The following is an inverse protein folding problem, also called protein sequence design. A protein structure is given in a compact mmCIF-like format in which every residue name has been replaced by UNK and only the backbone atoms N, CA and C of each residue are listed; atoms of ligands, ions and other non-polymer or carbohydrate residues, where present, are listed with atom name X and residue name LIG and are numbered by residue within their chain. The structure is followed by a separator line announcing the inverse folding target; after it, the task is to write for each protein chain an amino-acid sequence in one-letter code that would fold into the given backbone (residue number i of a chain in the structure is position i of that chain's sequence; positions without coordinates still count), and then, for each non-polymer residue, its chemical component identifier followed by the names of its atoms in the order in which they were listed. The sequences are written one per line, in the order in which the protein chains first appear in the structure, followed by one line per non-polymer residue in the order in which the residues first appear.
data_IF_286046660515
#
_entry.id   IF_286046660515
#
_cell.length_a   1.000
_cell.length_b   1.000
_cell.length_c   1.000
_cell.angle_alpha   90.00
_cell.angle_beta   90.00
_cell.angle_gamma   90.00
#
_symmetry.space_group_name_H-M   'P 1'
#
loop_
_entity.id
_entity.type
_entity.pdbx_description
1 polymer ?
#
# COMPACT_ATOMS: atom_id res chain seq x y z
N UNK A 1 18.58 12.95 12.66
CA UNK A 1 16.96 11.93 13.05
C UNK A 1 16.71 10.67 13.72
N UNK A 2 17.20 9.46 14.23
CA UNK A 2 17.36 8.79 14.97
C UNK A 2 16.87 9.02 16.26
N UNK A 3 17.59 9.82 17.03
CA UNK A 3 17.15 10.61 17.95
C UNK A 3 15.63 11.05 18.53
N UNK A 4 15.53 11.60 17.53
CA UNK A 4 14.56 12.54 17.10
C UNK A 4 13.53 11.25 17.45
N UNK A 5 13.60 10.59 16.21
CA UNK A 5 12.63 9.43 16.12
C UNK A 5 12.01 8.91 17.47
N UNK A 6 13.05 8.18 18.26
CA UNK A 6 12.81 7.25 19.53
C UNK A 6 12.55 8.54 20.49
N UNK A 7 12.90 9.79 20.41
CA UNK A 7 12.14 10.48 21.23
C UNK A 7 10.51 10.83 21.13
N UNK A 8 10.19 10.82 19.95
CA UNK A 8 8.67 11.21 19.12
C UNK A 8 8.20 10.01 19.31
N UNK A 9 8.38 8.89 19.35
CA UNK A 9 7.75 7.69 19.69
C UNK A 9 6.69 7.44 20.65
N UNK A 10 7.47 7.72 21.82
CA UNK A 10 7.17 7.34 22.99
C UNK A 10 5.77 8.30 23.31
N UNK A 11 5.76 9.50 23.09
CA UNK A 11 4.65 10.52 22.96
C UNK A 11 3.60 10.01 22.31
N UNK A 12 3.82 9.47 20.80
CA UNK A 12 3.20 9.18 19.66
C UNK A 12 2.10 8.15 20.16
N UNK A 13 2.79 7.00 20.58
CA UNK A 13 2.34 5.68 21.34
C UNK A 13 1.48 5.83 22.39
N UNK A 14 1.64 7.08 23.48
CA UNK A 14 0.69 7.42 24.39
C UNK A 14 -0.25 7.64 23.78
N UNK A 15 -0.07 8.65 22.73
CA UNK A 15 -1.74 9.33 22.27
C UNK A 15 -2.51 8.38 21.91
N UNK A 16 -2.21 7.02 21.01
CA UNK A 16 -3.23 6.08 20.27
C UNK A 16 -3.28 5.37 21.66
N UNK A 17 -3.11 5.32 23.56
CA UNK A 17 -3.32 4.23 24.11
C UNK A 17 -4.87 5.10 24.77
N UNK A 18 -5.03 6.43 24.33
CA UNK A 18 -6.22 6.82 24.58
C UNK A 18 -7.63 6.54 25.00
N UNK A 19 -8.16 6.03 25.42
CA UNK A 19 -9.81 5.36 25.55
C UNK A 19 -10.28 5.94 24.51
N UNK A 20 -10.92 4.52 23.25
CA UNK A 20 -11.56 4.52 21.96
C UNK A 20 -12.60 5.79 22.19
N UNK A 21 -13.54 6.58 23.46
CA UNK A 21 -14.41 7.23 23.55
C UNK A 21 -13.73 9.15 23.38
N UNK A 22 -12.85 9.03 23.53
CA UNK A 22 -12.20 10.08 23.32
C UNK A 22 -11.65 10.37 22.39
N UNK A 23 -10.85 9.36 21.55
CA UNK A 23 -9.80 9.29 20.30
C UNK A 23 -10.39 9.22 19.07
N UNK A 24 -11.84 8.72 18.99
CA UNK A 24 -13.10 8.87 18.49
C UNK A 24 -13.10 10.45 17.97
N UNK A 25 -13.48 11.15 19.17
CA UNK A 25 -13.91 12.70 18.59
C UNK A 25 -12.95 13.66 18.55
N UNK A 26 -11.87 13.19 18.65
CA UNK A 26 -10.47 13.87 18.57
C UNK A 26 -10.39 14.02 16.75
N UNK A 27 -10.42 12.61 16.44
CA UNK A 27 -9.59 12.38 14.94
C UNK A 27 -10.60 12.60 14.09
N UNK A 28 -11.98 12.51 14.05
CA UNK A 28 -12.78 12.94 13.04
C UNK A 28 -12.75 14.01 12.58
N UNK A 29 -13.22 15.52 13.48
CA UNK A 29 -12.46 16.58 13.23
C UNK A 29 -11.24 17.19 12.23
N UNK A 30 -10.38 16.28 12.82
CA UNK A 30 -8.74 15.91 12.26
C UNK A 30 -8.97 15.68 11.04
N UNK A 31 -9.69 14.69 10.80
CA UNK A 31 -9.96 14.29 8.94
C UNK A 31 -10.92 14.69 8.78
N UNK A 32 -11.70 15.94 8.80
CA UNK A 32 -12.66 16.55 7.90
C UNK A 32 -11.64 17.54 7.91
N UNK A 33 -10.74 18.40 8.62
CA UNK A 33 -9.54 19.90 7.92
C UNK A 33 -8.77 18.88 7.27
N UNK A 34 -8.37 17.85 7.44
CA UNK A 34 -7.47 17.20 6.91
C UNK A 34 -7.48 17.16 5.02
N UNK A 35 -8.73 16.09 4.66
CA UNK A 35 -9.74 16.12 3.54
C UNK A 35 -9.87 17.33 2.97
N UNK A 36 -10.14 19.05 3.87
CA UNK A 36 -10.97 19.89 3.41
C UNK A 36 -9.75 20.57 2.65
N UNK A 37 -8.43 20.71 3.47
CA UNK A 37 -6.82 21.40 3.41
C UNK A 37 -6.32 21.14 2.08
N UNK A 38 -6.72 19.94 1.67
CA UNK A 38 -6.24 19.81 0.27
C UNK A 38 -6.28 20.67 -1.01
N UNK A 39 -7.42 20.82 -1.38
CA UNK A 39 -8.09 21.93 -2.38
C UNK A 39 -9.33 22.32 -1.94
N UNK A 40 -9.66 22.86 -0.75
CA UNK A 40 -10.62 23.45 0.29
C UNK A 40 -11.70 23.30 -0.49
N UNK A 41 -12.17 21.77 -1.12
CA UNK A 41 -13.43 21.63 -1.56
C UNK A 41 -14.27 20.58 -0.58
N UNK A 42 -15.65 20.90 -0.52
CA UNK A 42 -16.46 20.43 0.06
C UNK A 42 -16.64 19.42 -0.39
N UNK A 43 -16.85 18.78 -1.62
CA UNK A 43 -16.50 17.18 -2.20
C UNK A 43 -15.80 16.62 -1.84
N UNK A 44 -14.59 16.73 -1.16
CA UNK A 44 -13.54 15.85 -1.09
C UNK A 44 -14.23 15.34 0.49
N UNK A 45 -14.69 16.54 1.48
CA UNK A 45 -15.15 15.78 2.10
C UNK A 45 -16.05 14.95 2.22
N UNK A 46 -17.01 15.04 1.51
CA UNK A 46 -17.85 14.10 0.94
C UNK A 46 -17.22 12.97 0.55
N UNK A 47 -16.78 12.56 -0.13
CA UNK A 47 -15.67 11.89 -1.11
C UNK A 47 -15.05 10.75 0.72
N UNK A 48 -14.24 11.69 1.62
CA UNK A 48 -14.09 11.19 2.93
C UNK A 48 -15.12 10.42 3.57
N UNK A 49 -16.05 10.97 4.14
CA UNK A 49 -17.25 10.66 4.43
C UNK A 49 -17.50 9.10 3.71
N UNK A 50 -17.59 9.06 2.33
CA UNK A 50 -18.26 8.35 1.72
C UNK A 50 -17.40 6.81 1.45
N UNK A 51 -15.81 6.97 1.35
CA UNK A 51 -15.01 6.10 1.46
C UNK A 51 -14.71 5.79 3.24
N UNK A 52 -14.84 6.29 3.87
CA UNK A 52 -15.13 5.96 5.31
C UNK A 52 -15.98 5.26 5.79
N UNK A 53 -17.09 4.97 5.35
CA UNK A 53 -18.15 4.32 5.12
C UNK A 53 -18.16 3.07 4.39
N UNK A 54 -17.68 3.45 2.99
CA UNK A 54 -16.58 1.76 2.35
C UNK A 54 -16.32 1.14 3.10
N UNK A 55 -15.37 1.91 3.55
CA UNK A 55 -14.97 0.81 4.52
C UNK A 55 -15.02 -0.07 5.92
N UNK A 56 -16.07 0.76 6.16
CA UNK A 56 -16.84 0.16 7.37
C UNK A 56 -17.84 -1.24 6.73
N UNK A 57 -18.24 -0.85 5.75
CA UNK A 57 -19.01 -2.41 4.97
C UNK A 57 -17.85 -3.48 4.51
N UNK A 58 -16.50 -2.72 3.77
CA UNK A 58 -15.57 -3.38 3.76
C UNK A 58 -15.27 -4.84 4.67
N UNK A 59 -15.15 -4.03 6.33
CA UNK A 59 -14.51 -4.15 7.80
C UNK A 59 -15.73 -5.76 7.74
N UNK A 60 -17.28 -5.48 7.52
CA UNK A 60 -18.42 -6.33 7.29
C UNK A 60 -17.81 -7.39 6.70
N UNK A 61 -17.65 -7.62 5.10
CA UNK A 61 -17.24 -8.65 4.84
C UNK A 61 -16.06 -9.17 5.15
N UNK A 62 -15.02 -8.85 6.39
CA UNK A 62 -13.87 -9.72 6.68
C UNK A 62 -12.46 -8.99 5.56
N UNK A 63 -13.10 -8.40 4.77
CA UNK A 63 -11.82 -7.99 3.70
C UNK A 63 -10.32 -7.17 4.63
N UNK A 64 -9.51 -7.01 4.69
CA UNK A 64 -8.31 -6.53 5.01
C UNK A 64 -8.25 -4.99 4.33
N UNK A 65 -8.68 -4.03 5.01
CA UNK A 65 -8.54 -2.95 4.97
C UNK A 65 -7.55 -2.02 4.09
N UNK A 66 -6.32 -2.63 5.09
CA UNK A 66 -5.34 -2.18 5.23
C UNK A 66 -4.66 -2.33 3.40
N UNK A 67 -4.39 -3.58 2.80
CA UNK A 67 -4.13 -3.88 1.42
C UNK A 67 -4.74 -2.73 0.70
N UNK A 68 -6.01 -2.64 1.11
CA UNK A 68 -6.98 -2.05 -0.02
C UNK A 68 -6.82 -0.75 -0.36
N UNK A 69 -6.51 -0.12 1.06
CA UNK A 69 -6.08 1.78 0.93
C UNK A 69 -4.60 1.52 0.36
N UNK A 70 -3.85 0.96 0.90
CA UNK A 70 -2.41 0.64 0.33
C UNK A 70 -2.34 0.88 -1.35
N UNK A 71 -3.32 -0.45 -2.30
CA UNK A 71 -3.50 -0.10 -3.92
C UNK A 71 -4.60 0.94 -4.41
N UNK A 72 -4.94 1.53 -3.49
CA UNK A 72 -5.94 2.66 -3.92
C UNK A 72 -4.98 3.95 -3.94
N UNK A 73 -3.67 3.85 -2.80
CA UNK A 73 -3.17 5.00 -2.78
C UNK A 73 -1.99 5.29 -3.64
N UNK A 74 -1.18 3.94 -3.90
CA UNK A 74 -0.16 2.98 -5.00
C UNK A 74 -0.44 2.93 -6.50
N UNK A 75 -1.51 2.59 -6.59
CA UNK A 75 -2.18 2.36 -8.01
C UNK A 75 -1.79 3.99 -8.76
N UNK A 76 -1.59 5.01 -8.59
CA UNK A 76 -1.90 6.25 -9.49
C UNK A 76 -0.39 6.05 -10.03
N UNK A 77 0.74 5.84 -8.70
CA UNK A 77 2.02 5.86 -8.93
C UNK A 77 2.68 5.17 -9.40
N UNK A 78 1.73 3.80 -9.70
CA UNK A 78 2.27 2.80 -10.61
C UNK A 78 2.11 3.12 -11.65
N UNK A 79 0.81 3.88 -12.31
CA UNK A 79 0.46 4.02 -13.63
C UNK A 79 1.19 4.89 -14.19
N UNK A 80 1.80 5.94 -13.53
CA UNK A 80 2.83 6.67 -13.84
C UNK A 80 3.96 6.76 -14.35
N UNK A 81 4.67 5.58 -13.02
CA UNK A 81 5.96 4.87 -13.17
C UNK A 81 5.69 3.67 -14.22
N UNK A 82 5.15 3.38 -14.70
CA UNK A 82 4.85 2.26 -15.73
C UNK A 82 4.36 3.43 -17.68
N UNK A 83 4.23 4.19 -17.33
CA UNK A 83 3.66 5.00 -18.49
C UNK A 83 5.56 5.60 -18.76
N UNK A 84 6.01 6.42 -17.43
CA UNK A 84 7.48 6.62 -17.37
C UNK A 84 8.43 5.77 -18.19
N UNK A 85 8.10 4.53 -17.77
CA UNK A 85 8.94 3.30 -18.38
C UNK A 85 8.82 3.05 -19.95
N UNK A 86 7.60 3.10 -19.90
CA UNK A 86 7.05 3.00 -21.66
C UNK A 86 7.51 4.06 -22.38
N UNK A 87 8.36 4.85 -22.26
CA UNK A 87 8.32 5.92 -22.63
C UNK A 87 9.69 6.31 -22.78
N UNK A 88 10.40 5.46 -21.99
CA UNK A 88 11.83 5.58 -21.57
C UNK A 88 12.58 4.34 -22.92
N UNK A 89 11.25 3.64 -22.62
CA UNK A 89 11.99 2.49 -23.57
C UNK A 89 11.41 2.63 -25.00
N UNK A 90 10.82 3.58 -25.37
CA UNK A 90 9.75 3.72 -26.71
C UNK A 90 11.26 3.84 -27.41
N UNK A 91 11.51 2.49 -28.20
CA UNK A 91 12.30 2.65 -28.75
C UNK A 91 13.71 1.77 -29.34
N UNK A 92 13.85 1.33 -27.69
CA UNK A 92 14.89 0.63 -27.28
C UNK A 92 15.01 -1.06 -27.47
N UNK A 93 15.34 -1.82 -27.40
CA UNK A 93 15.21 -3.22 -27.25
C UNK A 93 15.24 -4.13 -26.08
N UNK A 94 14.79 -5.26 -25.69
CA UNK A 94 14.72 -5.61 -24.50
C UNK A 94 16.24 -5.54 -23.50
N UNK A 95 17.28 -5.68 -24.41
CA UNK A 95 18.51 -5.83 -24.18
C UNK A 95 18.95 -4.60 -23.29
N UNK A 96 18.75 -3.33 -23.64
CA UNK A 96 18.46 -2.26 -22.68
C UNK A 96 18.47 -2.19 -21.37
N UNK A 97 17.46 -2.90 -20.99
CA UNK A 97 17.05 -3.99 -19.51
C UNK A 97 18.31 -4.62 -19.17
N UNK A 98 18.82 -5.48 -19.75
CA UNK A 98 19.67 -6.53 -19.13
C UNK A 98 20.71 -5.25 -19.48
N UNK A 99 21.40 -4.53 -19.63
CA UNK A 99 22.92 -3.65 -20.00
C UNK A 99 23.16 -3.06 -18.46
N UNK A 100 21.51 -2.58 -17.68
CA UNK A 100 21.60 -2.27 -16.44
C UNK A 100 21.95 -2.92 -15.30
N UNK A 101 22.69 -2.92 -14.55
CA UNK A 101 23.16 -3.81 -13.34
C UNK A 101 21.73 -4.00 -12.35
N UNK A 102 20.81 -2.88 -12.71
CA UNK A 102 19.59 -3.09 -11.36
C UNK A 102 18.33 -3.61 -12.31
N UNK A 103 18.44 -4.05 -13.93
CA UNK A 103 17.69 -4.66 -14.66
C UNK A 103 17.88 -6.35 -14.52
N UNK A 104 19.04 -6.37 -14.18
CA UNK A 104 19.37 -7.69 -14.43
C UNK A 104 18.95 -8.31 -13.13
N UNK A 105 19.28 -7.75 -11.99
CA UNK A 105 19.04 -7.81 -10.55
C UNK A 105 17.28 -8.21 -10.71
N UNK A 106 16.53 -7.49 -11.04
CA UNK A 106 15.31 -6.89 -10.76
C UNK A 106 14.28 -8.36 -11.72
N UNK A 107 15.22 -9.00 -12.86
CA UNK A 107 14.97 -9.56 -13.97
C UNK A 107 14.58 -11.28 -12.99
N UNK A 108 16.35 -11.33 -12.46
CA UNK A 108 16.46 -12.82 -11.40
C UNK A 108 15.57 -12.67 -10.30
N UNK A 109 15.40 -11.34 -9.72
CA UNK A 109 14.57 -11.33 -8.21
C UNK A 109 13.11 -11.71 -9.12
N UNK A 110 12.56 -11.80 -9.90
CA UNK A 110 11.24 -11.47 -10.56
C UNK A 110 11.34 -13.53 -10.99
N UNK A 111 12.13 -13.95 -11.85
CA UNK A 111 12.42 -15.47 -12.13
C UNK A 111 12.53 -15.87 -10.36
N UNK A 112 13.20 -15.57 -9.34
CA UNK A 112 12.73 -16.03 -8.48
C UNK A 112 11.58 -16.35 -7.43
N UNK A 113 11.37 -15.37 -7.14
CA UNK A 113 9.53 -15.42 -6.63
C UNK A 113 8.84 -15.70 -7.72
N UNK A 114 8.72 -16.01 -8.83
CA UNK A 114 7.59 -16.98 -9.60
C UNK A 114 8.33 -18.71 -9.06
N UNK A 115 9.34 -18.59 -9.53
CA UNK A 115 10.12 -19.86 -9.33
C UNK A 115 9.40 -20.58 -7.31
N UNK A 116 9.55 -19.51 -6.85
CA UNK A 116 9.32 -19.95 -5.03
C UNK A 116 7.71 -20.46 -5.28
N UNK A 117 6.88 -19.36 -6.29
CA UNK A 117 5.63 -19.66 -6.02
C UNK A 117 5.02 -20.53 -6.93
N UNK A 118 5.29 -21.49 -7.73
CA UNK A 118 5.27 -22.31 -8.64
C UNK A 118 5.39 -23.41 -8.11
N UNK A 119 7.13 -23.52 -7.23
CA UNK A 119 7.32 -24.51 -6.24
C UNK A 119 6.50 -25.15 -5.16
N UNK A 120 6.14 -23.50 -4.94
CA UNK A 120 4.89 -23.69 -3.36
C UNK A 120 3.67 -24.20 -4.07
N UNK A 121 3.05 -23.95 -4.69
CA UNK A 121 1.95 -24.33 -5.63
C UNK A 121 2.06 -25.89 -5.93
N UNK A 122 3.39 -26.47 -6.80
CA UNK A 122 3.52 -27.78 -7.02
C UNK A 122 4.02 -28.52 -5.37
N UNK A 123 4.27 -28.26 -4.67
CA UNK A 123 4.52 -28.87 -2.93
C UNK A 123 3.30 -28.87 -2.46
N UNK A 124 2.46 -27.46 -3.01
CA UNK A 124 0.83 -27.03 -1.51
C UNK A 124 -0.33 -28.57 -2.43
N UNK A 125 0.29 -28.78 -3.74
CA UNK A 125 -0.88 -30.38 -4.50
C UNK A 125 -0.12 -31.30 -3.57
N UNK A 126 0.87 -31.42 -2.57
CA UNK A 126 1.04 -33.04 -2.01
C UNK A 126 0.69 -33.13 -0.65
N UNK A 127 -0.57 -32.72 -0.11
CA UNK A 127 -1.36 -33.14 1.17
C UNK A 127 -1.83 -34.69 0.94
N UNK A 128 -1.70 -35.60 1.39
CA UNK A 128 -2.35 -36.62 1.42
C UNK A 128 -1.83 -37.79 0.34
N UNK A 129 -0.35 -38.42 0.86
CA UNK A 129 0.15 -39.45 0.27
C UNK A 129 0.95 -39.72 0.80
N UNK A 130 0.85 -40.84 1.90
CA UNK A 130 2.00 -41.12 2.91
C UNK A 130 2.28 -39.98 4.25
N UNK A 131 2.02 -40.19 5.23
CA UNK A 131 1.66 -41.71 5.89
C UNK A 131 0.21 -41.71 6.78
#
# INVERSE_FOLDING_TARGET
MYVAALALIKPCVKLFSLPRGVLMPLILPICVIGAYSVRLSMFDVWVMFASGLAGLALRHFRFPIAPIVLGVILAPMVDENLRRALFVFEGESFGFVVSQWVGTVLVFALIAIFAEGILRLVRSGRPEAAE
#
